data_IF_674163532120
#
_entry.id   IF_674163532120
#
_cell.length_a   1.000
_cell.length_b   1.000
_cell.length_c   1.000
_cell.angle_alpha   90.00
_cell.angle_beta   90.00
_cell.angle_gamma   90.00
#
_symmetry.space_group_name_H-M   'P 1'
#
loop_
_entity.id
_entity.type
_entity.pdbx_description
1 polymer ?
#
# COMPACT_ATOMS: atom_id res chain seq x y z
N UNK A 1 -0.76 1.87 -19.41
CA UNK A 1 -0.54 0.07 -18.61
C UNK A 1 0.27 0.57 -17.00
N UNK A 2 -0.63 0.76 -15.60
CA UNK A 2 0.17 0.67 -14.86
C UNK A 2 1.23 -0.18 -14.32
N UNK A 3 2.60 0.13 -13.85
CA UNK A 3 3.23 -1.33 -13.42
C UNK A 3 2.95 -1.50 -12.41
N UNK A 4 2.83 -2.61 -12.27
CA UNK A 4 2.81 -3.95 -10.84
C UNK A 4 4.16 -4.26 -9.84
N UNK A 5 3.52 -4.01 -8.68
CA UNK A 5 5.47 -5.01 -8.48
C UNK A 5 4.64 -6.41 -7.33
N UNK A 6 5.55 -6.88 -7.04
CA UNK A 6 5.35 -8.30 -6.12
C UNK A 6 5.69 -7.59 -4.65
N UNK A 7 5.28 -7.20 -3.88
CA UNK A 7 5.62 -7.21 -2.13
C UNK A 7 4.95 -8.33 -1.86
N UNK A 8 6.59 -9.32 -1.04
CA UNK A 8 5.54 -10.13 -0.25
C UNK A 8 4.43 -11.26 -0.64
N UNK A 9 4.43 -11.65 -2.09
CA UNK A 9 3.26 -12.15 -2.76
C UNK A 9 2.01 -11.18 -2.84
N UNK A 10 2.00 -10.31 -2.71
CA UNK A 10 0.73 -8.87 -3.15
C UNK A 10 1.20 -8.25 -3.79
N UNK A 11 0.73 -8.56 -5.27
CA UNK A 11 1.01 -7.53 -6.28
C UNK A 11 0.04 -6.30 -6.44
N UNK A 12 0.76 -5.30 -6.41
CA UNK A 12 0.39 -3.75 -6.45
C UNK A 12 0.36 -3.27 -7.30
N UNK A 13 -0.58 -2.24 -8.24
CA UNK A 13 0.08 -1.57 -8.94
C UNK A 13 0.40 -0.04 -8.28
N UNK A 14 1.52 0.58 -9.03
CA UNK A 14 1.98 1.37 -9.06
C UNK A 14 1.31 3.27 -8.65
N UNK A 15 0.39 2.97 -9.07
CA UNK A 15 -0.55 4.11 -9.80
C UNK A 15 -1.56 4.30 -8.29
N UNK A 16 -1.72 2.38 -7.41
CA UNK A 16 -2.43 2.85 -6.88
C UNK A 16 -1.84 3.24 -4.84
N UNK A 17 -0.65 3.21 -5.04
CA UNK A 17 0.49 3.89 -3.97
C UNK A 17 0.25 5.35 -3.67
N UNK A 18 -0.40 5.45 -2.41
CA UNK A 18 -0.35 6.97 -2.03
C UNK A 18 0.53 7.36 -1.00
N UNK A 19 1.57 6.51 -0.27
CA UNK A 19 2.03 6.41 0.56
C UNK A 19 3.00 5.30 1.06
N UNK A 20 4.10 5.63 1.17
CA UNK A 20 5.50 3.96 1.56
C UNK A 20 5.89 4.73 3.22
N UNK A 21 5.38 3.88 3.75
CA UNK A 21 5.86 4.48 5.13
C UNK A 21 6.27 2.94 6.42
N UNK A 22 7.53 3.41 7.02
CA UNK A 22 8.33 2.74 7.60
C UNK A 22 7.66 3.19 8.91
N UNK A 23 7.62 1.92 9.59
CA UNK A 23 7.21 2.17 10.98
C UNK A 23 8.35 1.81 12.04
N UNK A 24 9.13 2.27 13.22
CA UNK A 24 10.18 1.62 14.04
C UNK A 24 8.97 1.71 15.38
N UNK A 25 8.29 0.92 15.40
CA UNK A 25 7.36 0.38 17.00
C UNK A 25 8.21 -0.87 17.48
N UNK A 26 8.42 -0.32 19.00
CA UNK A 26 9.46 -1.12 19.62
C UNK A 26 9.66 -2.44 19.57
N UNK A 27 8.46 -3.40 19.35
CA UNK A 27 7.99 -4.62 19.42
C UNK A 27 8.03 -5.19 18.17
N UNK A 28 7.24 -4.58 16.80
CA UNK A 28 7.92 -4.60 15.26
C UNK A 28 8.07 -3.83 14.01
N UNK A 29 8.70 -4.62 13.23
CA UNK A 29 9.07 -3.56 12.21
C UNK A 29 8.68 -3.74 11.07
N UNK A 30 7.43 -2.88 10.73
CA UNK A 30 6.46 -3.04 9.43
C UNK A 30 6.54 -2.21 8.38
N UNK A 31 6.94 -2.44 7.27
CA UNK A 31 6.43 -1.36 5.87
C UNK A 31 4.68 -1.43 6.09
N UNK A 32 4.54 0.09 5.98
CA UNK A 32 2.74 0.17 5.74
C UNK A 32 3.01 0.72 4.54
N UNK A 33 2.07 0.51 3.04
CA UNK A 33 1.78 0.99 1.87
C UNK A 33 0.23 1.29 2.29
N UNK A 34 -0.04 2.72 1.67
CA UNK A 34 -1.12 3.26 1.99
C UNK A 34 -1.81 3.39 0.54
N UNK A 35 -2.96 2.67 0.25
CA UNK A 35 -3.35 2.83 -1.22
C UNK A 35 -4.38 3.81 -1.69
N UNK A 36 -4.42 4.56 -2.62
CA UNK A 36 -5.59 5.23 -2.87
C UNK A 36 -7.04 4.96 -2.40
N UNK A 37 -7.71 5.23 -2.22
CA UNK A 37 -8.97 5.26 -1.33
C UNK A 37 -9.47 4.71 -3.05
N UNK A 38 -10.37 3.88 -3.01
CA UNK A 38 -11.41 3.15 -3.86
C UNK A 38 -12.89 3.23 -3.55
N UNK A 39 -13.30 3.46 -4.88
CA UNK A 39 -14.57 3.68 -4.64
C UNK A 39 -15.34 2.29 -4.97
N UNK A 40 -16.62 2.11 -4.13
CA UNK A 40 -17.18 1.00 -4.75
C UNK A 40 -18.48 1.14 -4.66
N UNK A 41 -19.54 0.58 -5.28
CA UNK A 41 -20.62 0.82 -5.54
C UNK A 41 -21.16 -0.94 -4.55
N UNK A 42 -21.99 -0.19 -3.60
CA UNK A 42 -22.43 -1.53 -2.18
C UNK A 42 -23.73 -1.59 -2.17
N UNK A 43 -24.50 -2.72 -2.43
CA UNK A 43 -25.80 -2.98 -2.31
C UNK A 43 -26.15 -2.69 -0.74
N UNK A 44 -27.33 -1.67 -0.05
CA UNK A 44 -27.59 -1.44 0.94
C UNK A 44 -29.12 -2.11 1.08
N UNK A 45 -29.05 -3.54 1.84
CA UNK A 45 -30.22 -4.54 2.08
C UNK A 45 -31.00 -3.55 2.73
N UNK A 46 -30.25 -2.81 3.80
CA UNK A 46 -31.75 -1.93 4.11
C UNK A 46 -32.74 -0.90 3.89
N UNK A 47 -32.18 -0.23 2.67
CA UNK A 47 -32.88 0.59 1.88
C UNK A 47 -32.74 0.29 0.23
N UNK A 48 -32.68 -0.98 -0.03
CA UNK A 48 -32.61 -1.64 -1.24
C UNK A 48 -32.07 -1.13 -2.57
N UNK A 49 -30.99 0.11 -2.05
CA UNK A 49 -30.39 0.74 -2.75
C UNK A 49 -28.73 0.60 -2.96
N UNK A 50 -28.14 0.92 -4.22
CA UNK A 50 -26.69 0.73 -4.34
C UNK A 50 -26.31 2.17 -3.69
N UNK A 51 -25.15 2.60 -2.92
CA UNK A 51 -24.82 3.70 -2.47
C UNK A 51 -23.27 3.25 -2.65
N UNK A 52 -22.27 4.57 -2.95
CA UNK A 52 -21.19 4.65 -3.58
C UNK A 52 -20.53 4.86 -2.07
N UNK A 53 -19.80 3.93 -1.16
CA UNK A 53 -18.52 4.01 -0.33
C UNK A 53 -17.25 4.01 -0.54
N UNK A 54 -16.34 4.99 -0.15
CA UNK A 54 -15.29 4.85 0.34
C UNK A 54 -14.25 3.70 1.34
N UNK A 55 -13.50 3.04 0.46
CA UNK A 55 -12.56 2.39 1.23
C UNK A 55 -11.18 2.38 1.42
N UNK A 56 -10.34 2.80 2.70
CA UNK A 56 -9.03 3.08 2.66
C UNK A 56 -8.33 1.38 2.25
N UNK A 57 -7.32 1.16 1.94
CA UNK A 57 -6.75 0.15 1.81
C UNK A 57 -5.32 0.21 1.88
N UNK A 58 -4.80 -0.76 2.81
CA UNK A 58 -3.75 -0.72 3.53
C UNK A 58 -2.94 -2.19 3.46
N UNK A 59 -1.31 -2.10 3.67
CA UNK A 59 -1.36 -3.55 3.29
C UNK A 59 0.17 -3.35 3.88
N UNK A 60 0.18 -4.37 5.43
CA UNK A 60 0.99 -4.39 6.57
C UNK A 60 2.16 -5.68 6.12
N UNK A 61 2.85 -5.25 5.77
CA UNK A 61 4.26 -6.16 6.04
C UNK A 61 5.29 -6.51 6.97
N UNK A 62 4.87 -7.68 7.38
CA UNK A 62 6.23 -7.51 8.97
C UNK A 62 7.57 -8.48 8.44
N UNK A 63 8.20 -7.33 9.07
CA UNK A 63 9.25 -7.51 8.56
C UNK A 63 10.83 -8.54 9.74
N UNK A 64 11.72 -8.91 10.15
CA UNK A 64 12.05 -9.65 11.67
C UNK A 64 13.17 -8.72 12.25
N UNK A 65 13.47 -8.02 11.66
CA UNK A 65 14.28 -6.52 11.96
C UNK A 65 14.46 -5.78 10.83
N UNK A 66 14.97 -4.31 12.00
CA UNK A 66 14.95 -3.31 11.49
C UNK A 66 16.03 -2.65 10.56
N UNK A 67 16.55 -3.32 10.05
CA UNK A 67 17.54 -3.14 9.12
C UNK A 67 17.40 -3.92 7.97
N UNK A 68 16.37 -5.11 7.74
CA UNK A 68 15.73 -5.68 6.37
C UNK A 68 14.43 -4.77 6.13
N UNK A 69 13.66 -4.45 7.21
CA UNK A 69 12.47 -3.65 7.01
C UNK A 69 13.09 -2.04 6.29
N UNK A 70 14.10 -1.32 6.89
CA UNK A 70 14.92 -0.36 6.59
C UNK A 70 15.38 -0.64 4.97
N UNK A 71 15.94 -1.85 4.53
CA UNK A 71 16.69 -1.71 3.20
C UNK A 71 15.35 -2.13 2.17
N UNK A 72 14.18 -2.84 2.55
CA UNK A 72 12.99 -2.78 1.75
C UNK A 72 12.57 -1.96 1.87
N UNK A 73 12.24 -0.79 2.41
CA UNK A 73 11.53 0.35 2.56
C UNK A 73 12.65 1.55 1.34
N UNK A 74 14.15 0.77 1.43
CA UNK A 74 14.50 2.46 0.77
C UNK A 74 14.44 1.61 -0.74
N UNK A 75 14.47 0.23 -0.98
CA UNK A 75 14.39 -0.33 -2.17
C UNK A 75 13.18 -0.53 -2.94
N UNK A 76 11.89 0.09 -2.33
CA UNK A 76 11.03 0.07 -2.62
C UNK A 76 10.52 1.88 -3.00
N UNK A 77 10.93 2.25 -2.32
CA UNK A 77 10.96 3.78 -2.28
C UNK A 77 11.81 4.28 -4.07
N UNK A 78 13.10 3.51 -3.49
CA UNK A 78 13.72 4.11 -4.91
C UNK A 78 13.15 3.26 -6.16
N UNK A 79 12.41 2.45 -6.59
CA UNK A 79 11.48 2.00 -7.21
C UNK A 79 10.44 2.75 -7.78
N UNK A 80 9.65 3.19 -6.39
CA UNK A 80 9.18 4.13 -6.52
C UNK A 80 8.92 5.78 -7.19
N UNK A 81 10.06 6.02 -6.74
CA UNK A 81 10.81 7.65 -7.29
C UNK A 81 11.10 7.34 -8.73
N UNK A 82 11.53 6.29 -9.21
CA UNK A 82 11.91 5.75 -10.68
C UNK A 82 10.90 5.55 -11.72
N UNK A 83 9.69 5.08 -11.29
CA UNK A 83 8.20 5.22 -11.61
C UNK A 83 7.51 6.81 -11.67
N UNK A 84 7.60 7.16 -10.68
CA UNK A 84 7.01 8.62 -10.85
C UNK A 84 7.90 9.50 -11.75
N UNK A 85 8.95 9.21 -12.25
CA UNK A 85 10.16 10.06 -12.95
C UNK A 85 10.60 11.48 -11.42
N UNK A 86 10.64 11.15 -10.74
CA UNK A 86 10.76 11.86 -9.56
C UNK A 86 12.71 11.69 -9.35
N UNK A 87 13.53 13.06 -9.79
CA UNK A 87 15.20 12.67 -9.98
C UNK A 87 15.46 13.27 -8.42
#
# INVERSE_FOLDING_TARGET
MGKTINLNGILIEFDRIKAIIHNDFIDNEFLKIELNKRKEYVFNPNTDKWEIQEFDDEILIEFPDNDIAITEYLDLKKIWEKELGMK
#
